data_IF_995684686040
#
_entry.id   IF_995684686040
#
_cell.length_a   1.000
_cell.length_b   1.000
_cell.length_c   1.000
_cell.angle_alpha   90.00
_cell.angle_beta   90.00
_cell.angle_gamma   90.00
#
_symmetry.space_group_name_H-M   'P 1'
#
loop_
_entity.id
_entity.type
_entity.pdbx_description
1 polymer ?
#
# COMPACT_ATOMS: atom_id res chain seq x y z
N UNK A 1 -15.37 19.49 -6.87
CA UNK A 1 -13.77 19.61 -6.06
C UNK A 1 -13.77 18.19 -5.04
N UNK A 2 -13.52 17.37 -6.08
CA UNK A 2 -12.78 16.28 -5.39
C UNK A 2 -11.94 16.56 -4.08
N UNK A 3 -12.20 16.23 -3.09
CA UNK A 3 -11.03 16.52 -1.57
C UNK A 3 -10.07 15.52 -1.86
N UNK A 4 -9.09 15.81 -2.26
CA UNK A 4 -8.14 14.76 -2.10
C UNK A 4 -7.97 14.77 -0.71
N UNK A 5 -8.20 13.85 -0.14
CA UNK A 5 -7.65 12.99 1.48
C UNK A 5 -6.07 12.36 1.05
N UNK A 6 -4.97 13.25 1.33
CA UNK A 6 -3.70 12.99 1.13
C UNK A 6 -3.57 12.47 2.66
N UNK A 7 -2.89 11.08 2.41
CA UNK A 7 -2.25 10.52 3.65
C UNK A 7 -1.79 11.44 4.52
N UNK A 8 -1.59 11.85 6.18
CA UNK A 8 -1.69 12.46 6.81
C UNK A 8 0.44 12.33 6.39
N UNK A 9 1.08 13.30 6.07
CA UNK A 9 2.61 13.28 6.14
C UNK A 9 3.21 12.27 7.02
N UNK A 10 3.06 12.31 7.60
CA UNK A 10 3.61 11.33 8.78
C UNK A 10 3.09 9.42 8.64
N UNK A 11 2.33 9.52 7.83
CA UNK A 11 1.44 8.08 7.90
C UNK A 11 2.29 7.66 6.60
N UNK A 12 3.27 8.83 5.68
CA UNK A 12 3.57 8.06 4.31
C UNK A 12 4.06 7.12 4.31
N UNK A 13 5.63 7.29 5.22
CA UNK A 13 6.38 6.14 4.94
C UNK A 13 6.31 5.11 5.53
N UNK A 14 5.19 5.06 6.75
CA UNK A 14 4.58 3.44 6.71
C UNK A 14 3.86 2.76 5.80
N UNK A 15 3.16 3.93 5.02
CA UNK A 15 2.28 3.19 4.22
C UNK A 15 3.51 2.67 2.80
N UNK A 16 3.97 3.41 2.57
CA UNK A 16 5.24 3.11 1.67
C UNK A 16 5.68 1.53 2.19
N UNK A 17 6.14 1.32 3.40
CA UNK A 17 7.27 -0.05 4.05
C UNK A 17 5.65 -0.79 3.92
N UNK A 18 4.49 -0.85 4.37
CA UNK A 18 3.54 -1.34 4.11
C UNK A 18 3.39 -2.10 2.72
N UNK A 19 3.27 -1.15 1.64
CA UNK A 19 2.97 -1.48 0.44
C UNK A 19 4.23 -2.34 -0.12
N UNK A 20 5.34 -2.49 0.27
CA UNK A 20 6.53 -2.93 0.02
C UNK A 20 6.41 -4.54 0.25
N UNK A 21 6.29 -4.58 1.41
CA UNK A 21 5.96 -5.78 2.21
C UNK A 21 4.64 -6.68 1.60
N UNK A 22 3.76 -5.67 1.44
CA UNK A 22 2.49 -6.59 0.29
C UNK A 22 3.05 -6.79 -1.12
N UNK A 23 3.85 -5.80 -1.27
CA UNK A 23 4.48 -6.24 -2.77
C UNK A 23 4.99 -7.59 -2.88
N UNK A 24 6.05 -7.57 -1.97
CA UNK A 24 7.14 -9.04 -1.42
C UNK A 24 6.65 -10.20 -1.24
N UNK A 25 5.11 -10.11 -0.74
CA UNK A 25 4.15 -10.79 -0.22
C UNK A 25 3.51 -11.79 -1.43
N UNK A 26 3.30 -10.88 -2.49
CA UNK A 26 2.60 -10.81 -4.11
C UNK A 26 3.79 -11.73 -4.67
N UNK A 27 4.40 -11.42 -4.40
CA UNK A 27 5.78 -11.79 -5.54
C UNK A 27 6.34 -10.94 -6.41
N UNK A 28 5.78 -9.53 -6.30
CA UNK A 28 5.90 -8.15 -7.30
C UNK A 28 7.50 -7.44 -6.55
N UNK A 29 8.27 -7.98 -6.07
CA UNK A 29 9.41 -7.99 -5.44
C UNK A 29 10.75 -7.30 -6.95
N UNK A 30 10.69 -8.18 -8.12
CA UNK A 30 11.21 -8.13 -8.81
C UNK A 30 11.96 -7.37 -10.03
N UNK A 31 11.47 -5.99 -9.80
CA UNK A 31 11.78 -5.23 -11.24
C UNK A 31 12.38 -3.90 -10.92
N UNK A 32 13.40 -3.35 -11.41
CA UNK A 32 14.88 -2.58 -11.65
C UNK A 32 14.63 -1.17 -12.08
N UNK A 33 15.38 -0.06 -10.85
CA UNK A 33 15.72 1.09 -11.31
C UNK A 33 15.15 2.05 -12.43
N UNK A 34 14.35 3.47 -12.12
CA UNK A 34 14.51 4.28 -12.62
C UNK A 34 14.23 5.75 -11.25
N UNK A 35 14.63 6.58 -11.53
CA UNK A 35 14.27 8.21 -10.41
C UNK A 35 13.21 8.64 -11.35
N UNK A 36 12.04 8.77 -10.53
CA UNK A 36 10.75 9.51 -10.27
C UNK A 36 9.49 8.84 -10.35
N UNK A 37 9.89 7.72 -10.00
CA UNK A 37 8.08 6.70 -9.58
C UNK A 37 8.95 5.80 -9.06
N UNK A 38 7.94 5.63 -7.71
CA UNK A 38 8.38 4.51 -7.05
C UNK A 38 8.39 3.10 -7.54
N UNK A 39 9.87 2.49 -7.72
CA UNK A 39 9.76 0.95 -8.48
C UNK A 39 8.59 0.16 -8.99
N UNK A 40 8.24 -0.14 -7.64
CA UNK A 40 7.43 -1.04 -7.23
C UNK A 40 5.64 -0.42 -7.65
N UNK A 41 5.43 0.73 -7.81
CA UNK A 41 4.23 1.53 -8.35
C UNK A 41 4.34 1.47 -9.90
N UNK A 42 5.49 1.57 -10.53
CA UNK A 42 5.92 1.66 -11.87
C UNK A 42 5.83 -0.21 -12.64
N UNK A 43 6.11 -0.68 -11.97
CA UNK A 43 5.83 -2.28 -12.50
C UNK A 43 4.57 -2.51 -12.76
N UNK A 44 3.97 -2.18 -11.48
CA UNK A 44 2.28 -2.70 -11.05
C UNK A 44 1.50 -1.58 -11.66
N UNK A 45 1.78 -0.76 -12.55
CA UNK A 45 0.88 0.01 -13.18
C UNK A 45 1.59 -0.27 -14.57
N UNK A 46 2.99 -0.75 -15.13
CA UNK A 46 2.74 -1.23 -16.61
C UNK A 46 2.00 -2.39 -17.02
N UNK A 47 2.05 -3.71 -15.97
CA UNK A 47 0.92 -4.42 -16.32
C UNK A 47 -0.63 -3.72 -15.91
N UNK A 48 -1.21 -2.91 -16.66
CA UNK A 48 -2.28 -2.50 -16.44
C UNK A 48 -3.22 -1.64 -15.20
N UNK A 49 -2.05 -1.16 -14.22
CA UNK A 49 -2.59 -1.06 -12.85
C UNK A 49 -3.28 -1.85 -12.21
N UNK A 50 -3.70 -3.18 -13.03
CA UNK A 50 -4.64 -4.67 -12.03
C UNK A 50 -3.79 -4.67 -10.84
N UNK A 51 -2.85 -4.96 -11.06
CA UNK A 51 -1.73 -5.54 -9.89
C UNK A 51 -1.40 -3.94 -8.82
N UNK A 52 -1.80 -3.36 -8.99
CA UNK A 52 -1.46 -1.79 -8.15
C UNK A 52 -3.28 -1.90 -7.44
N UNK A 53 -4.08 -1.67 -8.16
CA UNK A 53 -5.29 -2.15 -7.62
C UNK A 53 -5.06 -3.39 -6.40
N UNK A 54 -4.59 -4.56 -7.05
CA UNK A 54 -4.59 -5.12 -5.77
C UNK A 54 -3.62 -5.14 -4.63
N UNK A 55 -2.57 -4.54 -4.65
CA UNK A 55 -1.78 -4.41 -3.71
C UNK A 55 -2.49 -3.22 -2.58
N UNK A 56 -2.80 -1.99 -3.46
CA UNK A 56 -3.45 -0.87 -2.48
C UNK A 56 -5.13 -1.92 -1.82
N UNK A 57 -5.65 -2.80 -2.37
CA UNK A 57 -6.46 -3.60 -1.78
C UNK A 57 -6.38 -4.33 -0.88
N UNK A 58 -4.88 -5.04 -1.04
CA UNK A 58 -4.53 -6.10 0.47
C UNK A 58 -3.96 -5.07 1.61
N UNK A 59 -3.46 -4.03 1.21
CA UNK A 59 -3.54 -2.58 2.16
C UNK A 59 -4.08 -1.71 2.88
N UNK A 60 -5.63 -2.19 2.41
CA UNK A 60 -6.75 -1.25 3.17
C UNK A 60 -7.49 -2.34 3.92
N UNK A 61 -7.29 -3.82 3.30
CA UNK A 61 -7.77 -4.72 4.19
C UNK A 61 -6.72 -5.01 5.13
N UNK A 62 -5.50 -5.23 5.33
CA UNK A 62 -4.42 -5.32 6.33
C UNK A 62 -4.69 -4.13 7.57
N UNK A 63 -4.69 -2.80 6.68
CA UNK A 63 -5.27 -1.44 8.30
C UNK A 63 -6.72 -1.88 8.85
N UNK A 64 -7.63 -2.48 7.98
CA UNK A 64 -9.22 -2.51 8.56
C UNK A 64 -8.86 -3.77 9.60
N UNK A 65 -7.98 -4.65 9.25
CA UNK A 65 -7.82 -6.24 10.64
C UNK A 65 -7.37 -5.29 11.14
N UNK A 66 -6.16 -4.49 11.50
CA UNK A 66 -5.56 -3.59 12.55
C UNK A 66 -6.21 -2.90 13.47
N UNK A 67 -7.10 -1.90 12.80
CA UNK A 67 -7.94 -1.29 13.31
C UNK A 67 -9.55 -2.05 14.11
N UNK A 68 -9.68 -3.26 13.45
CA UNK A 68 -10.81 -4.36 14.25
C UNK A 68 -10.07 -4.56 15.15
N UNK A 69 -8.48 -5.31 15.31
CA UNK A 69 -8.03 -6.08 16.52
C UNK A 69 -7.85 -4.77 17.63
N UNK A 70 -6.99 -3.60 17.05
CA UNK A 70 -6.96 -3.02 18.15
C UNK A 70 -8.74 -2.24 18.76
N UNK A 71 -9.99 -2.21 18.02
CA UNK A 71 -10.49 -1.79 18.90
C UNK A 71 -10.98 -2.57 19.73
N UNK A 72 -11.20 -3.80 19.36
CA UNK A 72 -11.55 -5.02 20.03
C UNK A 72 -10.79 -5.34 21.22
N UNK A 73 -9.64 -4.48 21.28
CA UNK A 73 -8.32 -4.65 22.50
C UNK A 73 -9.10 -3.45 23.70
N UNK A 74 -9.74 -2.63 22.51
CA UNK A 74 -10.10 -1.36 23.76
C UNK A 74 -11.28 -1.33 24.37
N UNK A 75 -11.95 -2.56 23.78
CA UNK A 75 -13.67 -2.89 24.44
C UNK A 75 -13.27 -3.99 25.57
N UNK A 76 -12.32 -4.84 25.88
CA UNK A 76 -11.84 -6.00 26.28
C UNK A 76 -11.07 -4.66 27.66
#
# INVERSE_FOLDING_TARGET
MARRNRPAPEARQALMELKLEIASELGLDKIHEREDIDPITREVLKNGGKYAGYVGGYMVRRMIEQAERDLANKLK
#
